data_IF_189612326148
#
_entry.id   IF_189612326148
#
_cell.length_a   1.000
_cell.length_b   1.000
_cell.length_c   1.000
_cell.angle_alpha   90.00
_cell.angle_beta   90.00
_cell.angle_gamma   90.00
#
_symmetry.space_group_name_H-M   'P 1'
#
loop_
_entity.id
_entity.type
_entity.pdbx_description
1 polymer ?
#
# COMPACT_ATOMS: atom_id res chain seq x y z
N UNK A 1 -2.51 6.40 -26.69
CA UNK A 1 -2.48 7.52 -25.44
C UNK A 1 -2.45 6.50 -24.37
N UNK A 2 -1.93 7.35 -23.03
CA UNK A 2 -2.16 6.31 -21.57
C UNK A 2 -3.30 6.67 -21.09
N UNK A 3 -4.19 5.47 -21.19
CA UNK A 3 -5.45 5.45 -20.10
C UNK A 3 -5.22 5.65 -18.94
N UNK A 4 -6.29 6.22 -17.80
CA UNK A 4 -6.48 6.52 -17.05
C UNK A 4 -7.47 5.76 -16.09
N UNK A 5 -7.17 6.09 -14.85
CA UNK A 5 -8.46 5.36 -14.06
C UNK A 5 -9.98 5.64 -14.19
N UNK A 6 -10.31 6.72 -14.73
CA UNK A 6 -11.24 7.78 -15.31
C UNK A 6 -11.82 7.69 -16.55
N UNK A 7 -10.20 7.24 -17.55
CA UNK A 7 -10.55 7.26 -18.93
C UNK A 7 -9.74 5.73 -19.56
N UNK A 8 -10.80 5.23 -19.38
CA UNK A 8 -10.19 3.53 -20.55
C UNK A 8 -11.29 3.32 -21.14
N UNK A 9 -11.20 2.17 -22.30
CA UNK A 9 -11.85 1.75 -23.62
C UNK A 9 -13.05 0.85 -22.92
N UNK A 10 -13.97 0.96 -23.38
CA UNK A 10 -15.00 0.39 -23.44
C UNK A 10 -15.06 -1.29 -22.64
N UNK A 11 -14.29 -1.74 -23.54
CA UNK A 11 -14.07 -3.15 -23.28
C UNK A 11 -13.72 -3.57 -21.83
N UNK A 12 -13.15 -2.04 -21.13
CA UNK A 12 -12.82 -2.61 -19.30
C UNK A 12 -13.98 -2.11 -18.36
N UNK A 13 -15.04 -1.31 -19.37
CA UNK A 13 -16.12 -1.06 -18.26
C UNK A 13 -16.71 -2.33 -17.10
N UNK A 14 -16.50 -3.07 -17.41
CA UNK A 14 -17.58 -4.35 -17.11
C UNK A 14 -16.18 -4.96 -16.09
N UNK A 15 -15.31 -4.44 -15.93
CA UNK A 15 -14.51 -5.30 -14.83
C UNK A 15 -14.72 -4.12 -13.47
N UNK A 16 -14.05 -4.99 -12.69
CA UNK A 16 -14.35 -4.67 -11.11
C UNK A 16 -12.74 -3.68 -10.96
N UNK A 17 -13.71 -2.28 -10.33
CA UNK A 17 -13.18 -1.08 -9.74
C UNK A 17 -11.62 -1.53 -9.72
N UNK A 18 -11.46 -2.86 -8.99
CA UNK A 18 -9.83 -2.99 -8.73
C UNK A 18 -9.02 -3.43 -9.70
N UNK A 19 -9.34 -4.72 -10.67
CA UNK A 19 -9.16 -5.20 -11.77
C UNK A 19 -8.75 -4.29 -12.76
N UNK A 20 -9.20 -3.47 -13.12
CA UNK A 20 -9.65 -2.29 -14.08
C UNK A 20 -8.18 -1.78 -13.78
N UNK A 21 -8.65 -1.17 -12.42
CA UNK A 21 -6.84 -0.44 -12.33
C UNK A 21 -5.74 -0.58 -12.18
N UNK A 22 -5.30 -2.43 -12.02
CA UNK A 22 -4.54 -3.34 -12.23
C UNK A 22 -4.27 -3.44 -13.81
N UNK A 23 -5.47 -3.44 -14.50
CA UNK A 23 -5.22 -3.89 -16.39
C UNK A 23 -4.80 -2.51 -16.78
N UNK A 24 -5.27 -1.19 -16.23
CA UNK A 24 -5.15 0.09 -17.22
C UNK A 24 -3.19 0.23 -16.96
N UNK A 25 -3.02 -0.52 -15.76
CA UNK A 25 -1.21 -0.13 -15.28
C UNK A 25 -0.59 -1.45 -16.48
N UNK A 26 -0.81 -2.29 -15.90
CA UNK A 26 -0.50 -3.04 -17.10
C UNK A 26 -0.24 -2.63 -18.67
N UNK A 27 -1.64 -2.36 -19.24
CA UNK A 27 -1.91 -1.80 -20.59
C UNK A 27 -0.85 -0.42 -20.79
N UNK A 28 -1.02 0.44 -20.28
CA UNK A 28 -0.13 1.24 -20.08
C UNK A 28 1.50 1.41 -20.37
N UNK A 29 2.19 -0.17 -19.79
CA UNK A 29 3.38 -0.63 -20.06
C UNK A 29 3.91 -1.36 -20.98
N UNK A 30 2.69 -2.03 -21.50
CA UNK A 30 2.65 -2.88 -22.86
C UNK A 30 2.20 -1.46 -24.12
N UNK A 31 1.91 -0.62 -23.98
CA UNK A 31 1.31 0.25 -24.98
C UNK A 31 3.10 1.19 -24.71
N UNK A 32 3.81 1.19 -23.94
CA UNK A 32 5.29 2.11 -23.89
C UNK A 32 6.10 1.13 -24.41
N UNK A 33 6.08 -0.38 -24.27
CA UNK A 33 6.60 -1.57 -25.26
C UNK A 33 6.06 -1.18 -26.65
N UNK A 34 5.14 -0.66 -27.24
CA UNK A 34 5.20 -1.14 -28.56
C UNK A 34 3.97 -2.12 -29.15
N UNK A 35 3.32 -2.22 -27.94
CA UNK A 35 2.08 -3.45 -28.21
C UNK A 35 1.41 -2.73 -29.10
N UNK A 36 0.34 -3.36 -29.30
CA UNK A 36 -1.19 -2.97 -30.60
C UNK A 36 -2.17 -2.93 -29.21
N UNK A 37 -3.34 -1.69 -29.13
CA UNK A 37 -4.13 -1.11 -28.28
C UNK A 37 -4.94 -2.46 -27.84
N UNK A 38 -5.62 -3.01 -28.63
CA UNK A 38 -6.06 -4.06 -28.53
C UNK A 38 -5.53 -5.36 -27.97
N UNK A 39 -4.24 -5.69 -28.01
CA UNK A 39 -3.45 -6.83 -27.54
C UNK A 39 -3.05 -6.19 -26.46
N UNK A 40 -2.76 -5.33 -26.28
CA UNK A 40 -2.16 -4.80 -24.60
C UNK A 40 -3.50 -4.71 -23.10
N UNK A 41 -4.58 -4.38 -24.05
CA UNK A 41 -5.81 -4.70 -23.13
C UNK A 41 -6.43 -6.02 -23.06
N UNK A 42 -6.37 -6.70 -24.09
CA UNK A 42 -6.49 -8.30 -24.05
C UNK A 42 -5.68 -8.88 -22.90
N UNK A 43 -4.04 -8.56 -22.98
CA UNK A 43 -3.14 -9.24 -22.14
C UNK A 43 -3.40 -8.91 -20.72
N UNK A 44 -3.38 -7.78 -20.70
CA UNK A 44 -3.68 -6.62 -19.22
C UNK A 44 -4.92 -7.11 -18.41
N UNK A 45 -6.08 -7.13 -19.23
CA UNK A 45 -7.23 -7.68 -18.44
C UNK A 45 -6.72 -9.53 -18.12
N UNK A 46 -6.59 -9.81 -18.70
CA UNK A 46 -5.81 -11.39 -18.07
C UNK A 46 -5.33 -11.61 -17.06
N UNK A 47 -3.55 -10.75 -16.66
CA UNK A 47 -3.02 -10.49 -16.20
C UNK A 47 -4.11 -10.00 -15.10
N UNK A 48 -4.66 -8.81 -15.33
CA UNK A 48 -5.16 -8.35 -13.99
C UNK A 48 -6.07 -8.93 -13.26
N UNK A 49 -7.37 -10.08 -14.10
CA UNK A 49 -7.94 -11.08 -13.51
C UNK A 49 -7.41 -12.18 -12.79
N UNK A 50 -5.86 -12.42 -13.45
CA UNK A 50 -5.49 -13.62 -12.23
C UNK A 50 -4.74 -12.79 -10.97
N UNK A 51 -4.45 -11.84 -10.90
CA UNK A 51 -3.40 -11.16 -10.15
C UNK A 51 -4.76 -10.96 -8.88
N UNK A 52 -6.05 -10.57 -9.09
CA UNK A 52 -7.38 -10.43 -8.31
C UNK A 52 -7.37 -11.66 -7.71
N UNK A 53 -7.11 -13.20 -8.25
CA UNK A 53 -7.55 -14.38 -8.11
C UNK A 53 -6.59 -14.76 -7.17
N UNK A 54 -5.40 -14.71 -6.94
CA UNK A 54 -4.13 -14.53 -6.62
C UNK A 54 -4.11 -13.77 -5.38
N UNK A 55 -4.61 -12.87 -5.39
CA UNK A 55 -4.89 -12.05 -4.20
C UNK A 55 -6.16 -11.79 -4.25
N UNK A 56 -6.65 -12.25 -2.94
CA UNK A 56 -8.03 -12.40 -2.96
C UNK A 56 -8.38 -11.26 -2.01
N UNK A 57 -9.45 -10.41 -2.30
CA UNK A 57 -9.57 -9.35 -0.79
C UNK A 57 -10.00 -10.09 0.01
N UNK A 58 -9.13 -9.87 1.11
CA UNK A 58 -9.65 -9.88 2.33
C UNK A 58 -11.05 -9.48 2.97
N UNK A 59 -11.94 -10.20 2.89
CA UNK A 59 -13.18 -9.90 3.46
C UNK A 59 -13.47 -9.35 4.51
N UNK A 60 -13.53 -8.16 4.64
CA UNK A 60 -14.22 -6.97 5.87
C UNK A 60 -15.48 -6.94 5.52
N UNK A 61 -16.63 -7.14 6.05
CA UNK A 61 -17.86 -7.06 5.81
C UNK A 61 -18.21 -5.22 5.60
N UNK A 62 -19.18 -5.20 4.69
CA UNK A 62 -19.16 -4.06 4.05
C UNK A 62 -19.98 -2.73 4.71
N UNK A 63 -19.42 -1.53 5.40
CA UNK A 63 -20.32 -0.15 5.82
C UNK A 63 -19.82 0.75 6.21
N UNK A 64 -18.38 0.79 5.76
CA UNK A 64 -16.99 2.28 5.90
C UNK A 64 -16.69 2.96 4.67
N UNK A 65 -16.91 3.83 4.05
CA UNK A 65 -16.17 4.87 3.19
C UNK A 65 -14.76 4.64 3.61
N UNK A 66 -13.73 4.29 3.29
CA UNK A 66 -12.20 4.34 3.14
C UNK A 66 -11.62 4.61 4.79
N UNK A 67 -10.08 4.53 4.28
CA UNK A 67 -9.13 3.70 4.01
C UNK A 67 -8.44 3.16 5.02
N UNK A 68 -7.86 1.82 4.75
CA UNK A 68 -6.88 0.66 5.56
C UNK A 68 -6.78 0.66 7.06
N UNK A 69 -7.75 1.50 7.36
CA UNK A 69 -8.00 0.92 8.75
C UNK A 69 -8.04 -0.78 9.24
N UNK A 70 -7.58 -1.21 9.85
CA UNK A 70 -7.68 -2.62 10.90
C UNK A 70 -6.06 -3.34 11.26
N UNK A 71 -5.00 -2.73 10.68
CA UNK A 71 -4.08 -2.88 11.06
C UNK A 71 -3.22 -1.72 11.16
N UNK A 72 -3.62 -0.92 13.20
CA UNK A 72 -2.73 0.07 13.00
C UNK A 72 -1.15 -0.19 12.98
N UNK A 73 -0.56 0.01 11.87
CA UNK A 73 0.80 0.23 11.76
C UNK A 73 1.62 0.88 12.78
N UNK A 74 3.25 0.56 13.58
CA UNK A 74 3.66 1.53 14.19
C UNK A 74 4.85 1.99 13.41
N UNK A 75 4.57 3.68 13.46
CA UNK A 75 5.22 4.14 12.81
C UNK A 75 6.69 4.71 13.75
N UNK A 76 8.10 4.78 13.15
CA UNK A 76 8.46 5.60 13.70
C UNK A 76 9.48 6.65 13.12
N UNK A 77 9.20 7.85 13.55
CA UNK A 77 9.39 9.09 12.77
C UNK A 77 10.27 9.85 13.14
N UNK A 78 11.10 11.22 12.89
CA UNK A 78 11.69 12.00 13.90
C UNK A 78 10.94 13.05 14.06
N UNK A 79 11.13 12.97 15.80
CA UNK A 79 10.57 14.13 16.49
C UNK A 79 11.72 14.96 17.08
N UNK A 80 11.77 16.19 16.60
CA UNK A 80 12.47 17.12 17.08
C UNK A 80 14.87 16.63 17.26
N UNK A 81 14.81 16.73 18.12
CA UNK A 81 16.12 16.09 18.30
C UNK A 81 16.23 14.43 18.63
N UNK A 82 15.00 13.90 18.59
CA UNK A 82 15.08 12.25 19.08
C UNK A 82 14.02 11.32 17.82
N UNK A 83 13.39 10.57 18.84
CA UNK A 83 12.47 10.15 17.79
C UNK A 83 11.67 9.79 18.81
N UNK A 84 10.01 8.82 17.87
CA UNK A 84 8.53 9.05 18.30
C UNK A 84 7.93 7.97 17.68
N UNK A 85 7.74 6.64 18.44
CA UNK A 85 7.11 5.89 17.56
C UNK A 85 5.38 6.24 18.25
N UNK A 86 4.84 5.88 17.02
CA UNK A 86 3.38 6.19 17.16
C UNK A 86 2.19 5.28 15.96
N UNK A 87 1.19 5.03 16.62
CA UNK A 87 0.60 4.14 15.84
C UNK A 87 -0.20 5.03 14.84
N UNK A 88 0.15 4.39 13.32
CA UNK A 88 -0.79 4.73 12.03
C UNK A 88 -2.33 5.12 12.96
N UNK A 89 -2.68 6.70 12.29
CA UNK A 89 -4.31 7.20 13.08
C UNK A 89 -3.83 7.80 14.78
N UNK A 90 -2.99 7.36 15.41
CA UNK A 90 -3.03 8.02 16.73
C UNK A 90 -2.06 9.49 16.56
N UNK A 91 -2.55 10.49 16.95
CA UNK A 91 -2.96 11.64 17.73
C UNK A 91 -1.53 11.97 18.61
N UNK A 92 -1.16 10.90 19.34
CA UNK A 92 0.01 11.33 19.99
C UNK A 92 1.08 10.38 19.75
N UNK A 93 2.28 10.18 20.18
CA UNK A 93 3.39 9.12 20.17
C UNK A 93 3.41 8.33 21.22
N UNK A 94 3.23 6.83 21.33
CA UNK A 94 3.26 6.01 22.24
C UNK A 94 4.80 5.81 23.26
N UNK A 95 5.71 7.18 22.28
CA UNK A 95 6.79 6.99 23.19
C UNK A 95 8.15 7.64 22.83
N UNK A 96 8.62 8.70 22.82
CA UNK A 96 9.57 9.29 22.24
C UNK A 96 11.15 8.64 23.12
N UNK A 97 12.35 8.72 22.22
CA UNK A 97 13.17 7.91 22.49
C UNK A 97 14.52 9.33 22.10
N UNK A 98 15.42 9.38 22.42
CA UNK A 98 16.63 10.28 21.76
C UNK A 98 16.75 9.33 20.91
N UNK A 99 17.50 7.89 20.98
CA UNK A 99 18.30 7.24 19.45
C UNK A 99 17.02 7.00 18.51
N UNK A 100 17.20 6.82 17.56
CA UNK A 100 16.29 6.17 16.73
C UNK A 100 16.30 4.10 16.78
N UNK A 101 17.52 3.49 17.44
CA UNK A 101 17.52 2.38 17.90
C UNK A 101 16.83 2.16 18.80
N UNK A 102 16.50 2.47 19.86
CA UNK A 102 15.43 2.68 20.81
C UNK A 102 14.46 2.70 20.31
N UNK A 103 13.66 3.38 19.50
CA UNK A 103 12.67 4.04 18.71
C UNK A 103 12.58 2.33 17.81
N UNK A 104 13.04 2.29 16.83
CA UNK A 104 13.30 0.83 16.44
C UNK A 104 12.56 -0.42 17.39
N UNK A 105 13.60 -0.22 17.95
CA UNK A 105 13.40 -2.04 19.03
C UNK A 105 11.92 -1.82 19.69
N UNK A 106 11.63 -0.61 20.31
CA UNK A 106 10.46 -0.55 20.66
C UNK A 106 9.16 -1.02 19.83
N UNK A 107 9.36 -0.57 18.40
CA UNK A 107 8.34 -0.31 17.66
C UNK A 107 8.21 -2.19 17.04
N UNK A 108 9.33 -2.70 17.07
CA UNK A 108 9.48 -4.03 15.94
C UNK A 108 8.78 -4.64 17.39
N UNK A 109 8.91 -4.64 18.56
CA UNK A 109 8.48 -5.53 19.50
C UNK A 109 6.43 -4.81 19.63
N UNK A 110 6.40 -3.85 19.84
CA UNK A 110 4.84 -3.65 20.04
C UNK A 110 4.48 -3.92 18.51
N UNK A 111 4.93 -4.37 17.29
CA UNK A 111 4.37 -4.68 16.10
C UNK A 111 4.05 -6.51 16.09
N UNK A 112 5.46 -6.82 16.86
CA UNK A 112 5.15 -8.22 16.84
C UNK A 112 4.37 -8.73 17.88
N UNK A 113 4.30 -8.32 19.40
CA UNK A 113 3.37 -8.40 20.12
C UNK A 113 1.65 -8.41 19.65
N UNK A 114 1.32 -7.07 18.74
CA UNK A 114 0.12 -6.89 18.33
C UNK A 114 0.18 -7.42 16.86
N UNK A 115 0.69 -8.16 16.37
CA UNK A 115 0.74 -8.83 14.65
C UNK A 115 0.37 -7.83 13.78
N UNK A 116 1.46 -6.57 13.53
CA UNK A 116 0.87 -5.89 12.87
C UNK A 116 2.85 -5.07 12.16
N UNK A 117 2.77 -4.27 11.22
CA UNK A 117 3.88 -3.46 10.97
C UNK A 117 4.56 -2.51 11.51
N UNK A 118 5.92 -2.99 11.49
CA UNK A 118 6.54 -1.65 11.92
C UNK A 118 7.07 -0.66 10.77
N UNK A 119 7.00 0.69 10.61
CA UNK A 119 7.62 1.20 9.49
C UNK A 119 8.44 2.32 10.30
N UNK A 120 9.76 2.34 9.58
CA UNK A 120 10.81 2.98 10.08
C UNK A 120 11.15 4.49 9.08
N UNK A 121 10.77 6.00 9.35
CA UNK A 121 10.72 6.34 8.92
C UNK A 121 12.90 7.23 8.86
N UNK A 122 13.28 7.94 8.14
CA UNK A 122 14.56 9.01 8.13
C UNK A 122 14.19 9.94 8.69
N UNK A 123 14.94 10.80 9.20
CA UNK A 123 15.26 12.17 9.32
C UNK A 123 14.71 12.83 8.57
N UNK A 124 14.71 12.64 7.34
CA UNK A 124 14.35 13.52 6.28
C UNK A 124 12.44 13.41 6.24
N UNK A 125 11.98 12.37 7.05
CA UNK A 125 10.75 11.86 6.78
C UNK A 125 10.00 10.73 6.25
N UNK A 126 11.21 10.39 4.80
CA UNK A 126 10.98 9.17 3.96
C UNK A 126 10.98 7.79 4.65
N UNK A 127 10.49 7.02 4.48
CA UNK A 127 10.25 5.34 4.74
C UNK A 127 12.00 5.22 4.49
N UNK A 128 12.54 4.45 5.32
CA UNK A 128 13.98 3.87 5.02
C UNK A 128 13.94 2.80 5.23
N UNK A 129 12.83 1.42 6.10
CA UNK A 129 12.31 0.30 5.79
C UNK A 129 11.19 0.20 6.82
N UNK A 130 10.74 -1.34 6.29
CA UNK A 130 9.62 -2.06 6.97
C UNK A 130 9.42 -2.92 7.25
N UNK A 131 9.32 -3.33 8.33
CA UNK A 131 8.94 -5.01 9.01
C UNK A 131 7.30 -5.13 9.20
N UNK A 132 7.21 -6.76 8.56
CA UNK A 132 5.73 -7.17 8.83
C UNK A 132 5.85 -8.40 9.53
N UNK A 133 4.82 -8.24 10.29
CA UNK A 133 4.93 -9.53 11.38
C UNK A 133 3.55 -9.79 11.68
N UNK A 134 2.88 -9.51 10.49
CA UNK A 134 1.23 -10.27 10.11
C UNK A 134 1.18 -11.51 9.49
#
# INVERSE_FOLDING_TARGET
MPWKKNDYPASMKHLDPRVRGKAIEIANALLEEGYEEGRAIAIATAQAKRWNDDHPLYEHPAGSSSPRSRQSNIHVVPDGDGWAVKKEGAKQALVRTDTKLEAVDYAKQQASDSNKSAIIHRQDGTVETSYNYS
#
